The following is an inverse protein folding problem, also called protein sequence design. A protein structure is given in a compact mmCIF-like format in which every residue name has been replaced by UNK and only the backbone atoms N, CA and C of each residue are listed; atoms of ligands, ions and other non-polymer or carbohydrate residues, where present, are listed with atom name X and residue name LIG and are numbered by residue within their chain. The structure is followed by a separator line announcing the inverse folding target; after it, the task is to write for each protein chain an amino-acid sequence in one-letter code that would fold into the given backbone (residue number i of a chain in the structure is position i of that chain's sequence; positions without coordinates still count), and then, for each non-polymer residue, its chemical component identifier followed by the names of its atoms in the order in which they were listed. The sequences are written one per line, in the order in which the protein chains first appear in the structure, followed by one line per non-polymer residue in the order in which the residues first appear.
data_IF_503654268499
#
_entry.id   IF_503654268499
#
_cell.length_a   1.000
_cell.length_b   1.000
_cell.length_c   1.000
_cell.angle_alpha   90.00
_cell.angle_beta   90.00
_cell.angle_gamma   90.00
#
_symmetry.space_group_name_H-M   'P 1'
#
loop_
_entity.id
_entity.type
_entity.pdbx_description
1 polymer ?
#
# COMPACT_ATOMS: atom_id res chain seq x y z
N UNK A 1 -13.08 -12.20 17.88
CA UNK A 1 -11.71 -12.03 17.21
C UNK A 1 -11.74 -10.68 16.48
N UNK A 2 -10.54 -10.13 16.71
CA UNK A 2 -10.33 -8.42 16.12
C UNK A 2 -9.72 -8.60 14.96
N UNK A 3 -10.30 -8.40 14.15
CA UNK A 3 -8.91 -8.32 12.97
C UNK A 3 -7.62 -7.16 12.69
N UNK A 4 -6.35 -7.87 12.81
CA UNK A 4 -5.18 -7.33 13.15
C UNK A 4 -4.87 -6.34 11.68
N UNK A 5 -4.09 -5.14 11.82
CA UNK A 5 -4.15 -4.52 10.95
C UNK A 5 -2.82 -5.28 10.14
N UNK A 6 -3.26 -5.24 8.76
CA UNK A 6 -1.39 -5.34 7.52
C UNK A 6 -0.58 -4.77 7.46
N UNK A 7 0.70 -5.06 7.07
CA UNK A 7 1.43 -3.98 6.54
C UNK A 7 0.80 -3.28 4.90
N UNK A 8 0.38 -3.93 4.18
CA UNK A 8 -0.39 -3.32 3.01
C UNK A 8 -2.30 -2.46 3.55
N UNK A 9 -2.42 -2.80 4.82
CA UNK A 9 -3.23 -1.47 5.22
C UNK A 9 -2.39 -0.24 5.82
N UNK A 10 -1.53 -0.30 6.29
CA UNK A 10 -0.49 1.11 6.34
C UNK A 10 -0.38 1.44 5.32
N UNK A 11 0.43 0.57 4.30
CA UNK A 11 0.59 1.34 2.69
C UNK A 11 -0.63 1.95 2.19
N UNK A 12 -1.55 1.57 2.61
CA UNK A 12 -2.72 1.94 1.74
C UNK A 12 -3.41 2.57 2.72
N UNK A 13 -2.82 3.61 3.79
CA UNK A 13 -2.73 4.71 4.81
C UNK A 13 -4.23 4.55 6.01
N UNK A 14 -4.91 3.65 5.96
CA UNK A 14 -5.69 2.67 6.71
C UNK A 14 -5.42 2.51 8.54
N UNK A 15 -4.46 2.36 8.21
CA UNK A 15 -3.70 2.59 10.06
C UNK A 15 -3.02 3.88 10.71
N UNK A 16 -3.53 4.29 11.66
CA UNK A 16 -3.16 5.12 12.32
C UNK A 16 -2.96 4.77 13.78
N UNK A 17 -1.89 5.29 14.79
CA UNK A 17 -1.28 4.87 16.08
C UNK A 17 -2.32 5.14 16.59
N UNK A 18 -3.04 5.80 17.29
CA UNK A 18 -4.46 5.93 17.73
C UNK A 18 -5.89 4.65 17.36
N UNK A 19 -5.64 4.03 16.06
CA UNK A 19 -6.59 2.77 15.73
C UNK A 19 -5.61 1.62 15.92
N UNK A 20 -4.63 1.72 15.96
CA UNK A 20 -3.81 0.53 16.80
C UNK A 20 -3.81 -0.14 17.76
N UNK A 21 -4.58 0.48 18.84
CA UNK A 21 -5.26 0.47 20.64
C UNK A 21 -6.76 -0.12 20.29
N UNK A 22 -7.41 0.38 19.09
CA UNK A 22 -8.98 0.73 19.25
C UNK A 22 -9.48 -0.40 17.74
N UNK A 23 -9.27 -1.30 18.38
CA UNK A 23 -10.08 -2.21 17.03
C UNK A 23 -12.07 -2.32 17.14
N UNK A 24 -12.11 -1.36 17.29
CA UNK A 24 -13.55 -1.03 17.55
C UNK A 24 -14.17 0.29 16.39
N UNK A 25 -15.08 -0.68 15.64
CA UNK A 25 -15.94 0.43 14.77
C UNK A 25 -15.33 0.64 13.19
N UNK A 26 -16.12 0.05 12.53
CA UNK A 26 -16.51 -0.18 11.18
C UNK A 26 -17.26 1.28 11.39
N UNK A 27 -17.13 2.45 10.64
CA UNK A 27 -17.81 3.39 10.39
C UNK A 27 -17.48 4.60 10.36
N UNK A 28 -17.19 5.29 8.94
CA UNK A 28 -17.02 6.53 8.39
C UNK A 28 -17.66 7.60 9.16
N UNK A 29 -16.32 8.15 9.65
CA UNK A 29 -17.05 9.30 10.75
C UNK A 29 -16.50 10.38 9.86
N UNK A 30 -17.37 10.83 8.86
CA UNK A 30 -16.75 12.24 8.47
C UNK A 30 -16.02 13.09 9.54
N UNK A 31 -15.18 13.75 10.57
CA UNK A 31 -14.59 14.84 10.82
C UNK A 31 -15.12 16.08 10.48
N UNK A 32 -16.62 16.65 11.16
CA UNK A 32 -16.72 17.80 10.72
C UNK A 32 -16.04 18.70 11.81
N UNK A 33 -15.65 19.40 11.51
CA UNK A 33 -15.35 20.95 12.43
C UNK A 33 -14.10 20.66 13.34
N UNK A 34 -13.34 21.62 12.29
CA UNK A 34 -12.36 23.07 13.29
C UNK A 34 -12.08 22.40 14.20
N UNK A 35 -10.30 21.91 14.49
CA UNK A 35 -9.42 22.72 15.35
C UNK A 35 -8.43 21.71 14.90
N UNK A 36 -7.30 22.39 14.21
CA UNK A 36 -6.33 21.50 13.81
C UNK A 36 -5.69 19.96 15.26
N UNK A 37 -6.38 19.36 15.14
CA UNK A 37 -5.61 18.24 16.01
C UNK A 37 -4.54 17.49 15.28
N UNK A 38 -3.79 17.41 15.81
CA UNK A 38 -2.63 16.61 15.27
C UNK A 38 -3.02 15.47 14.61
N UNK A 39 -3.08 15.49 12.89
CA UNK A 39 -3.63 14.57 12.23
C UNK A 39 -3.07 13.08 12.99
N UNK A 40 -4.75 12.40 12.73
CA UNK A 40 -3.79 10.87 13.52
C UNK A 40 -3.16 10.26 12.34
N UNK A 41 -1.83 10.07 13.42
CA UNK A 41 -0.25 9.91 12.22
C UNK A 41 -0.68 8.91 11.99
N UNK A 42 -0.74 8.32 10.30
CA UNK A 42 -0.56 7.07 9.56
C UNK A 42 0.81 6.48 9.94
N UNK A 43 0.61 5.12 10.73
CA UNK A 43 1.22 4.39 10.84
C UNK A 43 2.53 4.12 9.49
N UNK A 44 3.67 4.58 9.91
CA UNK A 44 4.78 3.95 8.62
C UNK A 44 4.68 2.44 8.23
N UNK A 45 4.76 1.81 7.36
CA UNK A 45 4.65 0.36 6.97
C UNK A 45 5.43 -0.23 7.38
N UNK A 46 6.87 0.60 7.71
CA UNK A 46 8.07 -0.32 8.82
C UNK A 46 6.94 -0.63 10.39
N UNK A 47 6.66 0.62 10.82
CA UNK A 47 6.01 0.68 12.03
C UNK A 47 4.89 -0.71 12.29
N UNK A 48 4.25 -0.76 11.22
CA UNK A 48 3.28 -1.62 11.34
C UNK A 48 3.93 -3.06 11.05
N UNK A 49 5.06 -3.16 10.15
CA UNK A 49 5.50 -4.38 10.41
C UNK A 49 6.27 -5.29 11.75
N UNK A 50 7.02 -3.90 12.01
CA UNK A 50 7.92 -4.28 13.01
C UNK A 50 7.16 -4.65 14.88
N UNK A 51 6.02 -3.53 14.64
CA UNK A 51 5.24 -3.65 15.99
C UNK A 51 4.41 -4.98 16.03
N UNK A 52 4.68 -5.79 15.39
CA UNK A 52 4.00 -7.28 15.74
C UNK A 52 4.69 -7.67 17.08
N UNK A 53 4.17 -9.01 17.81
CA UNK A 53 4.28 -9.50 18.73
C UNK A 53 5.66 -10.58 18.61
N UNK A 54 6.17 -10.96 17.79
CA UNK A 54 7.29 -11.36 17.02
C UNK A 54 7.95 -11.04 15.92
N UNK A 55 7.76 -9.59 16.08
CA UNK A 55 8.51 -9.28 14.76
C UNK A 55 10.32 -9.17 15.39
N UNK A 56 11.44 -9.56 14.36
CA UNK A 56 12.52 -9.46 14.57
C UNK A 56 13.22 -7.73 15.00
N UNK A 57 14.24 -8.20 15.41
CA UNK A 57 15.01 -7.02 16.39
C UNK A 57 15.69 -6.47 15.14
N UNK A 58 14.90 -4.94 14.82
CA UNK A 58 15.79 -4.06 13.97
C UNK A 58 17.58 -3.38 14.64
N UNK A 59 18.50 -3.79 13.88
CA UNK A 59 19.74 -2.72 14.32
C UNK A 59 19.32 -1.95 12.79
N UNK A 60 19.88 -0.51 13.17
CA UNK A 60 20.37 0.48 11.91
C UNK A 60 21.35 -0.27 10.72
N UNK A 61 22.06 -0.97 11.26
CA UNK A 61 23.48 -1.74 10.77
C UNK A 61 22.86 -2.63 9.52
N UNK A 62 21.98 -3.48 10.42
CA UNK A 62 21.21 -4.40 9.33
C UNK A 62 20.11 -4.65 9.14
N UNK A 63 19.27 -3.65 8.75
CA UNK A 63 18.18 -3.46 8.77
C UNK A 63 16.84 -4.00 7.76
N UNK A 64 16.77 -5.39 7.52
CA UNK A 64 15.83 -6.16 6.70
C UNK A 64 14.84 -5.21 6.04
N UNK A 65 14.42 -4.13 6.56
CA UNK A 65 13.48 -3.41 5.83
C UNK A 65 13.95 -2.48 4.49
N UNK A 66 15.33 -1.91 4.33
CA UNK A 66 15.63 -1.21 3.92
C UNK A 66 16.77 -1.55 2.58
N UNK A 67 16.56 -3.53 2.84
CA UNK A 67 17.51 -3.86 1.63
C UNK A 67 17.56 -3.52 0.04
N UNK A 68 16.51 -2.82 -0.33
CA UNK A 68 17.05 -1.77 -0.92
C UNK A 68 18.31 -1.19 -1.67
N UNK A 69 18.96 -0.73 -0.49
CA UNK A 69 20.20 0.13 -0.16
C UNK A 69 21.49 -0.56 -0.71
N UNK A 70 21.33 -2.09 -0.53
CA UNK A 70 22.33 -2.65 -0.86
C UNK A 70 22.20 -2.78 -2.05
N UNK A 71 21.40 -2.85 -3.48
CA UNK A 71 21.19 -2.63 -4.52
C UNK A 71 22.27 -1.53 -5.53
N UNK A 72 22.83 -2.13 -6.42
CA UNK A 72 23.62 -1.09 -7.37
C UNK A 72 22.24 0.28 -7.41
N UNK A 73 23.52 1.41 -7.24
CA UNK A 73 22.25 2.80 -7.31
C UNK A 73 21.23 2.85 -6.98
N UNK A 74 20.76 2.09 -5.20
CA UNK A 74 19.74 2.27 -4.74
C UNK A 74 18.66 0.96 -5.52
N UNK A 75 18.88 0.67 -6.16
CA UNK A 75 17.36 -0.02 -6.95
C UNK A 75 17.13 1.03 -8.21
N UNK A 76 17.69 1.84 -8.39
CA UNK A 76 17.06 3.42 -9.17
C UNK A 76 16.87 3.19 -10.79
N UNK A 77 17.26 1.71 -11.50
CA UNK A 77 16.73 1.53 -12.85
C UNK A 77 16.48 0.21 -12.35
N UNK A 78 16.35 -1.07 -11.63
CA UNK A 78 15.84 -2.13 -11.30
C UNK A 78 15.00 -2.33 -11.06
N UNK A 79 13.90 -1.42 -9.90
CA UNK A 79 13.05 -1.37 -9.18
C UNK A 79 11.55 -0.54 -9.89
N UNK A 80 10.64 -1.22 -10.23
CA UNK A 80 9.36 -0.02 -10.24
C UNK A 80 9.45 1.24 -9.37
N UNK A 81 8.99 2.40 -9.99
CA UNK A 81 8.20 3.00 -9.01
C UNK A 81 7.67 3.25 -8.02
N UNK A 82 8.02 3.61 -6.71
CA UNK A 82 7.20 3.39 -5.07
C UNK A 82 5.94 3.59 -5.41
N UNK A 83 5.67 5.42 -5.69
CA UNK A 83 4.26 5.75 -5.90
C UNK A 83 3.46 5.10 -6.55
N UNK A 84 3.85 5.17 -7.93
CA UNK A 84 3.46 3.69 -8.52
C UNK A 84 2.63 2.53 -7.81
N UNK A 85 3.64 1.72 -7.19
CA UNK A 85 3.46 0.72 -7.04
C UNK A 85 2.22 0.66 -5.76
N UNK A 86 2.21 2.14 -5.12
CA UNK A 86 1.54 2.37 -3.79
C UNK A 86 0.47 2.64 -4.19
N UNK A 87 0.24 3.21 -5.68
CA UNK A 87 -1.53 3.60 -6.10
C UNK A 87 -1.90 2.33 -6.71
N UNK A 88 -0.77 1.59 -7.14
CA UNK A 88 -1.52 -0.06 -8.06
C UNK A 88 -1.73 -0.72 -7.13
N UNK A 89 -1.17 -0.69 -6.09
CA UNK A 89 -2.03 -1.97 -4.78
C UNK A 89 -3.09 -1.33 -4.04
N UNK A 90 -3.05 0.42 -4.13
CA UNK A 90 -4.24 0.80 -3.48
C UNK A 90 -5.39 0.29 -3.85
N UNK A 91 -5.90 0.62 -5.28
CA UNK A 91 -6.75 0.84 -6.29
C UNK A 91 -6.75 -1.24 -6.32
N UNK A 92 -5.95 -2.25 -6.17
CA UNK A 92 -6.72 -3.22 -6.52
C UNK A 92 -7.15 -3.80 -4.86
N UNK A 93 -6.31 -3.34 -3.90
CA UNK A 93 -7.16 -3.01 -2.40
C UNK A 93 -8.31 -2.50 -2.86
N UNK A 94 -8.53 -1.82 -2.85
CA UNK A 94 -10.11 -1.15 -3.45
C UNK A 94 -11.38 -2.00 -3.62
N UNK A 95 -10.52 -2.22 -5.01
CA UNK A 95 -10.94 -3.39 -6.29
C UNK A 95 -11.65 -4.63 -5.18
N UNK A 96 -10.70 -5.43 -4.84
CA UNK A 96 -10.87 -6.67 -4.08
C UNK A 96 -11.96 -6.70 -2.78
N UNK A 97 -11.92 -5.33 -1.73
CA UNK A 97 -12.66 -5.40 -0.76
C UNK A 97 -14.30 -4.86 -1.49
N UNK A 98 -14.38 -4.53 -2.55
CA UNK A 98 -15.64 -3.87 -3.10
C UNK A 98 -16.20 -5.31 -3.93
N UNK A 99 -15.36 -6.44 -4.06
CA UNK A 99 -15.53 -7.61 -4.94
C UNK A 99 -16.26 -8.38 -3.86
N UNK A 100 -15.60 -8.82 -2.50
CA UNK A 100 -15.43 -9.72 -1.45
C UNK A 100 -17.16 -9.03 -0.75
N UNK A 101 -17.49 -7.66 -0.39
CA UNK A 101 -18.83 -6.97 -0.35
C UNK A 101 -19.97 -7.74 -0.96
N UNK A 102 -19.91 -7.68 -2.44
CA UNK A 102 -20.90 -7.79 -3.66
C UNK A 102 -21.10 -9.76 -3.46
N UNK A 103 -20.18 -10.73 -3.11
CA UNK A 103 -20.50 -11.68 -3.60
C UNK A 103 -20.73 -12.22 -1.91
N UNK A 104 -20.38 -11.60 -0.90
CA UNK A 104 -21.06 -12.07 0.46
C UNK A 104 -21.59 -11.16 1.16
N UNK A 105 -22.61 -10.34 1.12
CA UNK A 105 -23.48 -9.60 1.74
C UNK A 105 -23.46 -9.67 3.69
N UNK A 106 -23.86 -11.15 3.46
CA UNK A 106 -23.88 -11.71 5.08
C UNK A 106 -22.81 -12.24 5.71
N UNK A 107 -21.51 -12.52 5.11
CA UNK A 107 -20.04 -12.85 5.09
C UNK A 107 -19.59 -11.46 6.12
N UNK A 108 -19.96 -11.28 7.24
CA UNK A 108 -18.90 -10.69 8.17
C UNK A 108 -18.05 -11.29 8.78
N UNK A 109 -16.82 -11.19 7.88
CA UNK A 109 -15.48 -11.28 8.47
C UNK A 109 -14.82 -12.58 8.42
N UNK A 110 -15.42 -13.89 7.94
CA UNK A 110 -14.84 -14.95 8.63
C UNK A 110 -13.89 -15.32 7.24
N UNK A 111 -12.85 -15.34 7.51
CA UNK A 111 -11.79 -15.81 7.01
C UNK A 111 -11.34 -16.52 5.51
N UNK A 112 -12.02 -16.63 4.86
CA UNK A 112 -12.27 -17.22 3.47
C UNK A 112 -11.87 -15.94 2.49
N UNK A 113 -12.05 -14.68 2.71
CA UNK A 113 -12.10 -13.53 1.73
C UNK A 113 -10.63 -13.19 1.54
N UNK A 114 -9.60 -13.39 2.32
CA UNK A 114 -7.74 -13.13 2.51
C UNK A 114 -7.77 -13.71 1.59
N UNK A 115 -8.24 -14.65 0.55
CA UNK A 115 -7.11 -15.29 -0.69
C UNK A 115 -7.24 -14.51 -1.82
N UNK A 116 -8.35 -13.95 -2.36
CA UNK A 116 -8.21 -12.97 -3.94
C UNK A 116 -7.59 -11.69 -3.58
N UNK A 117 -7.13 -11.31 -2.04
CA UNK A 117 -6.20 -10.47 -2.16
C UNK A 117 -4.95 -10.42 -2.03
N UNK A 118 -4.31 -11.86 -2.71
CA UNK A 118 -3.29 -12.13 -2.57
C UNK A 118 -2.79 -12.54 -3.96
N UNK A 119 -3.47 -12.13 -5.23
CA UNK A 119 -3.22 -12.04 -6.57
C UNK A 119 -2.30 -10.87 -7.03
N UNK A 120 -2.01 -9.84 -6.19
CA UNK A 120 -1.34 -8.91 -6.10
C UNK A 120 -0.46 -8.56 -4.48
N UNK A 121 0.05 -9.97 -4.25
CA UNK A 121 1.12 -9.95 -3.32
C UNK A 121 2.38 -9.50 -3.76
N UNK A 122 3.37 -9.09 -2.95
CA UNK A 122 4.91 -8.37 -2.89
C UNK A 122 5.37 -8.34 -4.37
N UNK A 123 5.79 -9.93 -4.95
CA UNK A 123 6.16 -10.25 -6.04
C UNK A 123 5.40 -9.90 -7.40
N UNK A 124 4.15 -10.22 -7.42
CA UNK A 124 2.91 -10.29 -8.50
C UNK A 124 2.74 -8.71 -8.50
N UNK A 125 2.58 -7.75 -7.98
CA UNK A 125 3.08 -6.19 -7.71
C UNK A 125 4.16 -5.92 -8.10
N UNK A 126 4.73 -6.29 -7.81
CA UNK A 126 6.56 -5.54 -8.49
C UNK A 126 6.73 -5.97 -9.48
N UNK A 127 6.09 -7.67 -9.98
CA UNK A 127 6.31 -7.90 -11.63
C UNK A 127 5.23 -7.52 -12.33
N UNK A 128 3.95 -6.91 -11.79
CA UNK A 128 3.49 -5.72 -12.79
C UNK A 128 4.17 -4.72 -12.89
N UNK A 129 4.69 -3.82 -11.73
CA UNK A 129 5.30 -2.86 -11.74
C UNK A 129 6.22 -2.57 -12.86
N UNK A 130 6.88 -3.77 -12.98
CA UNK A 130 7.89 -4.00 -14.47
C UNK A 130 7.60 -3.68 -15.73
N UNK A 131 6.32 -4.84 -15.57
CA UNK A 131 5.44 -4.52 -16.93
C UNK A 131 5.06 -3.08 -17.28
N UNK A 132 4.52 -2.65 -16.45
CA UNK A 132 3.91 -1.01 -16.54
C UNK A 132 4.78 -0.36 -17.02
N UNK A 133 6.03 0.03 -15.90
CA UNK A 133 7.28 0.55 -16.73
C UNK A 133 7.40 0.47 -18.42
N UNK A 134 7.56 -0.56 -18.64
CA UNK A 134 8.06 -0.83 -19.65
C UNK A 134 7.64 -0.80 -20.59
N UNK A 135 5.77 -1.07 -20.76
CA UNK A 135 5.00 -1.05 -21.79
C UNK A 135 4.70 0.72 -21.84
N UNK A 136 4.78 1.18 -20.88
CA UNK A 136 4.88 2.97 -20.61
C UNK A 136 5.65 3.82 -21.85
N UNK A 137 7.28 3.37 -21.20
CA UNK A 137 7.69 3.42 -21.75
C UNK A 137 8.44 3.12 -23.29
N UNK A 138 7.62 2.12 -23.95
CA UNK A 138 7.55 1.32 -25.02
C UNK A 138 6.20 2.15 -25.76
N UNK A 139 5.41 2.51 -25.00
CA UNK A 139 3.99 3.32 -26.27
C UNK A 139 4.35 4.81 -25.79
N UNK A 140 4.74 5.45 -24.97
CA UNK A 140 5.52 6.92 -24.59
C UNK A 140 6.40 6.93 -25.89
N UNK A 141 7.56 6.05 -26.21
CA UNK A 141 8.59 6.72 -27.02
C UNK A 141 9.81 7.18 -26.30
N UNK A 142 10.56 7.51 -26.63
CA UNK A 142 11.95 8.26 -26.40
C UNK A 142 11.79 10.05 -25.78
N UNK A 143 10.90 10.50 -26.45
CA UNK A 143 10.62 11.68 -26.02
C UNK A 143 9.14 12.26 -25.69
N UNK A 144 8.42 10.91 -25.26
CA UNK A 144 6.69 10.97 -24.37
C UNK A 144 6.89 11.50 -23.79
N UNK A 145 7.56 11.96 -22.53
CA UNK A 145 7.41 13.00 -21.95
C UNK A 145 7.21 14.49 -22.10
N UNK A 146 7.05 14.78 -23.92
CA UNK A 146 6.27 15.73 -24.14
C UNK A 146 4.93 15.58 -24.63
N UNK A 147 4.50 14.36 -24.43
CA UNK A 147 3.37 14.12 -24.82
C UNK A 147 1.60 14.34 -24.06
N UNK A 148 2.35 15.18 -22.99
CA UNK A 148 1.45 15.38 -21.87
C UNK A 148 1.49 17.47 -21.76
N UNK A 149 2.48 18.26 -22.58
CA UNK A 149 2.35 19.49 -22.78
C UNK A 149 2.00 20.32 -23.88
N UNK A 150 0.99 19.68 -24.45
CA UNK A 150 0.37 20.04 -25.33
C UNK A 150 -1.29 20.30 -25.12
N UNK A 151 -1.01 21.79 -24.45
CA UNK A 151 -1.92 22.66 -23.66
C UNK A 151 -1.96 23.70 -22.87
N UNK A 152 -1.11 24.73 -23.45
CA UNK A 152 -1.38 26.30 -23.11
C UNK A 152 -1.72 26.98 -25.16
N UNK A 153 -3.27 27.09 -25.51
CA UNK A 153 -3.06 28.01 -26.39
C UNK A 153 -4.20 28.88 -25.18
#
# INVERSE_FOLDING_TARGET
KQRQATVYDAVAGRVSLKFAKDSATSGSRKTSSGYHQLADAVLAPEEALFSRKHAPQRYAEKDIYFAHQDLPHDGRDLLPDSDMLKSVHRYTSHFYRELAQRTNPRSHRTELQSIDERSMDETALLAFGILLEEAAKESLGENGDLVFTEGVE
#
